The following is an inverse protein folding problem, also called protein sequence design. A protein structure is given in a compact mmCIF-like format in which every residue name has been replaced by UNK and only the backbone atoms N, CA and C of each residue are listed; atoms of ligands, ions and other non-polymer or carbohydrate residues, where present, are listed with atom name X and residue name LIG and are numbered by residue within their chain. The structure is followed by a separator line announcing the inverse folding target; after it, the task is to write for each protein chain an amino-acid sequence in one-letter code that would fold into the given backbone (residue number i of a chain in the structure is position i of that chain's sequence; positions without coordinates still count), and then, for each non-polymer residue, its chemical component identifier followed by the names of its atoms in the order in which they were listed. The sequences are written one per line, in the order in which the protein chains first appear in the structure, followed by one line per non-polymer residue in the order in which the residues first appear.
data_IF_465799001211
#
_entry.id   IF_465799001211
#
_cell.length_a   1.000
_cell.length_b   1.000
_cell.length_c   1.000
_cell.angle_alpha   90.00
_cell.angle_beta   90.00
_cell.angle_gamma   90.00
#
_symmetry.space_group_name_H-M   'P 1'
#
loop_
_entity.id
_entity.type
_entity.pdbx_description
1 polymer ?
#
# COMPACT_ATOMS: atom_id res chain seq x y z
N UNK A 1 7.83 9.11 13.11
CA UNK A 1 8.68 8.53 13.06
C UNK A 1 9.06 6.71 12.23
N UNK A 2 10.48 6.91 11.87
CA UNK A 2 10.92 6.42 10.70
C UNK A 2 11.20 4.61 11.28
N UNK A 3 10.28 3.85 10.26
CA UNK A 3 10.67 2.49 10.22
C UNK A 3 11.96 1.90 10.32
N UNK A 4 12.64 2.28 10.83
CA UNK A 4 14.46 2.14 10.38
C UNK A 4 14.59 0.04 11.29
N UNK A 5 14.96 -0.26 10.09
CA UNK A 5 15.87 -1.39 11.04
C UNK A 5 16.79 -1.53 10.61
N UNK A 6 18.38 -1.50 11.74
CA UNK A 6 19.70 -1.36 11.46
C UNK A 6 20.63 -2.68 11.70
N UNK A 7 21.05 -3.50 10.72
CA UNK A 7 21.34 -4.06 10.58
C UNK A 7 23.20 -4.11 10.94
N UNK A 8 24.54 -5.18 11.39
CA UNK A 8 25.13 -4.01 11.37
C UNK A 8 25.95 -3.57 9.88
N UNK A 9 25.54 -4.22 8.60
CA UNK A 9 26.06 -4.01 7.48
C UNK A 9 24.96 -3.31 6.62
N UNK A 10 23.72 -3.11 6.92
CA UNK A 10 22.67 -2.04 6.34
C UNK A 10 21.40 -1.54 7.09
N UNK A 11 21.48 -0.53 6.43
CA UNK A 11 19.65 0.04 6.98
C UNK A 11 18.44 -0.13 6.45
N UNK A 12 17.70 -0.77 6.64
CA UNK A 12 16.61 -0.65 6.15
C UNK A 12 15.39 0.08 6.26
N UNK A 13 14.52 0.78 5.69
CA UNK A 13 13.70 1.97 5.69
C UNK A 13 11.82 1.05 4.60
N UNK A 14 10.98 0.66 6.23
CA UNK A 14 9.83 0.37 5.28
C UNK A 14 8.83 1.71 4.82
N UNK A 15 8.84 1.87 3.26
CA UNK A 15 7.87 3.00 2.57
C UNK A 15 6.14 2.24 2.74
N UNK A 16 4.87 3.26 2.74
CA UNK A 16 3.67 2.79 2.92
C UNK A 16 3.41 3.40 1.79
N UNK A 17 3.83 4.44 1.14
CA UNK A 17 3.56 5.59 0.17
C UNK A 17 4.30 6.24 -0.62
N UNK A 18 4.10 6.50 -1.75
CA UNK A 18 5.29 6.94 -2.84
C UNK A 18 6.51 8.24 -2.25
N UNK A 19 5.67 8.75 -1.34
CA UNK A 19 6.42 10.17 -0.93
C UNK A 19 7.44 9.44 0.07
N UNK A 20 7.26 8.47 0.74
CA UNK A 20 7.83 8.20 1.86
C UNK A 20 9.16 7.38 0.52
N UNK A 21 8.96 6.21 -0.08
CA UNK A 21 9.87 5.82 -1.16
C UNK A 21 11.33 6.62 -1.85
N UNK A 22 10.86 8.14 -1.98
CA UNK A 22 11.41 9.33 -2.91
C UNK A 22 11.86 9.64 -1.45
N UNK A 23 11.57 9.81 -0.74
CA UNK A 23 12.53 10.42 0.38
C UNK A 23 13.28 9.18 0.79
N UNK A 24 13.09 8.36 1.23
CA UNK A 24 14.16 7.07 1.25
C UNK A 24 15.60 6.58 0.58
N UNK A 25 14.37 6.80 -0.57
CA UNK A 25 15.92 6.73 -1.91
C UNK A 25 17.03 8.14 -1.29
N UNK A 26 16.29 9.15 -1.44
CA UNK A 26 17.33 10.54 -1.13
C UNK A 26 18.35 10.30 0.00
N UNK A 27 18.04 9.78 1.02
CA UNK A 27 18.06 9.48 2.62
C UNK A 27 19.20 8.17 2.73
N UNK A 28 19.07 7.43 2.03
CA UNK A 28 19.99 5.97 2.31
C UNK A 28 21.38 5.86 1.27
N UNK A 29 21.58 7.05 -0.17
CA UNK A 29 22.37 6.98 -0.84
C UNK A 29 22.18 6.50 -2.24
N UNK A 30 23.48 6.67 -3.41
CA UNK A 30 22.83 6.86 -4.55
C UNK A 30 22.57 5.90 -4.82
N UNK A 31 22.87 4.87 -4.66
CA UNK A 31 21.89 3.79 -5.52
C UNK A 31 21.35 2.13 -4.63
N UNK A 32 20.07 3.02 -3.87
CA UNK A 32 19.16 1.84 -2.51
C UNK A 32 19.03 0.83 -3.22
N UNK A 33 18.96 -0.52 -2.18
CA UNK A 33 18.42 -1.75 -3.30
C UNK A 33 16.30 -1.32 -2.70
N UNK A 34 15.52 -1.79 -3.77
CA UNK A 34 14.13 -1.18 -3.44
C UNK A 34 13.42 -3.01 -3.65
N UNK A 35 12.86 -3.48 -2.55
CA UNK A 35 11.51 -4.03 -2.84
C UNK A 35 10.62 -4.32 -2.78
N UNK A 36 9.37 -4.20 -3.56
CA UNK A 36 8.13 -3.96 -3.21
C UNK A 36 7.31 -5.51 -3.12
N UNK A 37 7.15 -5.95 -1.76
CA UNK A 37 5.92 -6.59 -1.58
C UNK A 37 4.90 -7.11 -2.13
N UNK A 38 4.41 -8.03 -2.54
CA UNK A 38 2.90 -8.03 -3.19
C UNK A 38 2.44 -8.60 -2.27
N UNK A 39 2.91 -9.38 -1.00
CA UNK A 39 1.73 -9.91 -0.05
C UNK A 39 2.71 -9.71 1.06
N UNK A 40 2.21 -10.34 2.41
CA UNK A 40 2.51 -10.41 3.62
C UNK A 40 3.71 -11.72 3.76
N UNK A 41 3.22 -12.63 3.08
CA UNK A 41 3.97 -14.01 2.83
C UNK A 41 5.73 -13.92 2.20
N UNK A 42 6.39 -12.47 1.82
CA UNK A 42 7.49 -12.25 1.53
C UNK A 42 8.26 -11.81 2.28
N UNK A 43 8.14 -11.82 3.80
CA UNK A 43 8.09 -11.22 4.61
C UNK A 43 9.30 -12.12 5.63
N UNK A 44 9.54 -12.25 6.19
CA UNK A 44 10.70 -13.32 7.03
C UNK A 44 9.70 -12.93 8.63
N UNK A 45 9.71 -14.32 9.16
CA UNK A 45 8.98 -14.33 10.59
C UNK A 45 9.70 -13.41 11.74
N UNK A 46 10.91 -13.16 11.25
CA UNK A 46 11.40 -12.13 12.44
C UNK A 46 11.42 -10.82 12.25
N UNK A 47 11.40 -10.53 10.90
CA UNK A 47 11.16 -9.07 10.50
C UNK A 47 9.36 -9.33 10.43
N UNK A 48 8.71 -9.84 10.22
CA UNK A 48 7.58 -9.43 10.11
C UNK A 48 7.04 -8.98 12.00
N UNK A 49 7.81 -9.44 12.72
CA UNK A 49 7.30 -9.12 14.17
C UNK A 49 7.26 -7.15 14.24
N UNK A 50 8.05 -6.65 13.74
CA UNK A 50 8.18 -5.33 13.50
C UNK A 50 7.08 -4.59 13.22
N UNK A 51 6.02 -5.43 12.18
CA UNK A 51 5.25 -5.11 11.81
C UNK A 51 3.51 -5.16 12.55
N UNK A 52 3.64 -5.90 13.84
CA UNK A 52 3.00 -6.18 14.52
C UNK A 52 3.57 -5.72 15.87
N UNK A 53 4.03 -4.70 16.24
CA UNK A 53 4.63 -4.52 17.54
C UNK A 53 3.48 -3.04 18.16
N UNK A 54 4.29 -2.87 19.37
CA UNK A 54 3.59 -1.38 19.63
C UNK A 54 3.30 -0.01 18.57
N UNK A 55 4.14 -0.10 17.90
CA UNK A 55 4.34 0.69 16.78
C UNK A 55 3.63 0.18 15.07
N UNK A 56 2.88 -0.75 15.55
CA UNK A 56 1.96 -1.50 14.34
C UNK A 56 1.13 0.20 13.82
N UNK A 57 1.19 0.44 12.46
CA UNK A 57 0.25 1.10 11.74
C UNK A 57 -1.13 0.59 11.54
N UNK A 58 -2.39 1.13 12.69
CA UNK A 58 -3.61 1.15 12.43
C UNK A 58 -4.22 2.11 12.12
N UNK A 59 -4.95 1.74 11.26
CA UNK A 59 -6.44 2.49 10.79
C UNK A 59 -7.61 2.34 11.12
N UNK A 60 -7.92 3.05 12.14
CA UNK A 60 -9.40 2.80 12.88
C UNK A 60 -10.19 2.47 12.30
N UNK A 61 -11.38 1.75 12.00
CA UNK A 61 -12.48 1.89 11.46
C UNK A 61 -13.92 2.22 11.96
N UNK A 62 -14.47 3.71 11.88
CA UNK A 62 -15.50 4.15 12.69
C UNK A 62 -16.56 3.94 12.08
N UNK A 63 -17.82 3.72 12.41
CA UNK A 63 -19.09 4.00 11.63
C UNK A 63 -20.01 5.28 11.95
N UNK A 64 -20.62 5.86 11.14
CA UNK A 64 -21.21 7.04 11.25
C UNK A 64 -22.54 6.95 11.00
N UNK A 65 -23.54 7.69 11.58
CA UNK A 65 -25.19 7.57 11.91
C UNK A 65 -25.22 8.17 10.39
N UNK A 66 -24.51 8.53 9.52
CA UNK A 66 -24.61 9.13 8.00
C UNK A 66 -24.39 8.38 7.04
N UNK A 67 -23.62 6.92 7.19
CA UNK A 67 -23.05 6.39 6.43
C UNK A 67 -23.63 5.38 5.54
N UNK A 68 -24.17 5.44 4.60
CA UNK A 68 -24.75 4.51 3.97
C UNK A 68 -24.60 2.91 3.79
N UNK A 69 -23.91 2.72 4.64
CA UNK A 69 -22.94 1.29 4.63
C UNK A 69 -23.84 0.30 4.64
N UNK A 70 -25.21 0.04 4.96
CA UNK A 70 -25.75 -0.73 3.68
C UNK A 70 -26.08 -0.93 2.68
N UNK A 71 -25.78 0.22 1.97
CA UNK A 71 -25.94 0.69 0.51
C UNK A 71 -24.65 0.74 -0.56
N UNK A 72 -23.28 0.87 0.75
CA UNK A 72 -22.18 0.52 0.06
C UNK A 72 -21.71 -0.77 -0.15
N UNK A 73 -22.31 -1.58 1.29
CA UNK A 73 -21.67 -3.12 1.22
C UNK A 73 -22.36 -4.24 0.23
N UNK A 74 -24.19 -3.66 -0.06
CA UNK A 74 -24.70 -4.28 -1.75
C UNK A 74 -23.86 -3.74 -2.82
N UNK A 75 -23.82 -2.57 -2.91
CA UNK A 75 -22.95 -2.05 -3.93
C UNK A 75 -21.71 -3.23 -4.33
N UNK A 76 -20.49 -3.37 -3.29
CA UNK A 76 -19.95 -3.72 -3.14
C UNK A 76 -19.39 -5.32 -3.23
N UNK A 77 -20.37 -6.12 -2.77
CA UNK A 77 -20.62 -7.89 -2.18
C UNK A 77 -22.16 -8.14 -2.67
N UNK A 78 -22.84 -7.24 -3.12
CA UNK A 78 -24.42 -7.79 -3.27
C UNK A 78 -24.01 -8.48 -4.21
N UNK A 79 -25.32 -8.72 -5.30
CA UNK A 79 -25.27 -9.36 -6.38
C UNK A 79 -24.54 -9.09 -7.94
N UNK A 80 -23.99 -9.96 -8.39
CA UNK A 80 -23.47 -9.51 -10.50
C UNK A 80 -24.99 -8.59 -10.66
N UNK A 81 -25.11 -7.69 -10.77
CA UNK A 81 -26.13 -6.99 -11.23
C UNK A 81 -25.04 -6.29 -13.05
N UNK A 82 -26.55 -5.84 -13.51
CA UNK A 82 -25.64 -4.77 -14.54
C UNK A 82 -25.50 -3.77 -14.64
N UNK A 83 -26.63 -3.12 -13.78
CA UNK A 83 -26.00 -2.10 -13.23
C UNK A 83 -24.56 -1.80 -12.65
N UNK A 84 -23.86 -2.42 -11.86
CA UNK A 84 -23.13 -2.97 -11.07
C UNK A 84 -21.86 -2.70 -12.47
N UNK A 85 -21.89 -3.55 -12.98
CA UNK A 85 -21.42 -3.68 -14.10
C UNK A 85 -20.64 -2.02 -15.23
N UNK A 86 -21.65 -2.06 -15.22
CA UNK A 86 -22.14 -0.32 -16.48
C UNK A 86 -21.02 0.39 -15.26
N UNK A 87 -21.31 0.55 -14.12
CA UNK A 87 -21.01 1.48 -13.13
C UNK A 87 -19.04 0.94 -13.27
N UNK A 88 -19.03 -0.35 -12.72
CA UNK A 88 -17.30 -0.19 -13.16
C UNK A 88 -16.57 0.45 -14.23
N UNK A 89 -17.26 -0.15 -15.35
CA UNK A 89 -16.79 -0.20 -16.59
C UNK A 89 -16.52 1.80 -16.53
N UNK A 90 -17.57 2.38 -16.44
CA UNK A 90 -17.28 3.89 -16.89
C UNK A 90 -16.88 4.61 -16.02
N UNK A 91 -16.10 3.62 -14.72
CA UNK A 91 -15.06 4.51 -13.38
C UNK A 91 -13.73 3.88 -13.82
N UNK A 92 -14.21 2.15 -14.38
CA UNK A 92 -12.17 1.68 -14.86
C UNK A 92 -11.03 2.78 -15.40
N UNK A 93 -10.59 3.13 -14.34
CA UNK A 93 -9.44 4.02 -14.77
C UNK A 93 -8.06 2.84 -15.22
N UNK A 94 -8.35 2.93 -16.86
CA UNK A 94 -6.90 2.20 -17.24
C UNK A 94 -5.35 2.90 -16.83
N UNK A 95 -4.66 2.63 -16.06
CA UNK A 95 -3.60 3.04 -16.04
C UNK A 95 -2.98 2.63 -17.28
N UNK A 96 -2.69 3.66 -18.12
CA UNK A 96 -1.33 3.62 -18.89
C UNK A 96 -0.27 2.74 -18.21
N UNK A 97 0.16 1.87 -18.69
CA UNK A 97 1.71 1.41 -18.73
C UNK A 97 2.68 2.36 -19.72
N UNK A 98 2.40 3.56 -19.46
CA UNK A 98 3.76 4.13 -19.60
C UNK A 98 4.47 3.43 -18.73
N UNK A 99 4.99 2.58 -19.76
CA UNK A 99 6.77 2.34 -19.99
C UNK A 99 7.74 3.62 -19.48
N UNK A 100 8.23 3.93 -17.92
CA UNK A 100 8.74 5.14 -18.10
C UNK A 100 9.90 5.12 -18.93
N UNK A 101 9.61 6.14 -19.55
CA UNK A 101 11.21 6.94 -20.49
C UNK A 101 12.17 6.89 -19.19
N UNK A 102 12.74 6.15 -19.07
CA UNK A 102 14.40 6.06 -18.73
C UNK A 102 14.73 6.61 -19.39
N UNK A 103 14.60 8.37 -19.23
CA UNK A 103 15.54 9.39 -20.02
C UNK A 103 16.86 8.83 -19.49
N UNK A 104 17.42 8.73 -20.79
CA UNK A 104 19.40 8.44 -20.92
C UNK A 104 20.19 9.11 -19.38
#
# INVERSE_FOLDING_TARGET
MRNLSVTKDYIIQYCYSEEERLQAITDLGPDPEITRFKGLGEISPEEFINFIGPDIRLDQVTLNKGDQVARMLEYYMGKNTMDRQNFIIENLVIEEDRADEDEE
#
